data_IF_672925933464
#
_entry.id   IF_672925933464
#
_cell.length_a   1.000
_cell.length_b   1.000
_cell.length_c   1.000
_cell.angle_alpha   90.00
_cell.angle_beta   90.00
_cell.angle_gamma   90.00
#
_symmetry.space_group_name_H-M   'P 1'
#
loop_
_entity.id
_entity.type
_entity.pdbx_description
1 polymer ?
#
# COMPACT_ATOMS: atom_id res chain seq x y z
N UNK A 1 44.74 -35.78 79.61
CA UNK A 1 45.19 -35.13 79.10
C UNK A 1 45.10 -35.68 77.22
N UNK A 2 44.73 -35.15 76.36
CA UNK A 2 44.42 -35.70 74.93
C UNK A 2 43.22 -35.87 74.45
N UNK A 3 42.55 -35.54 73.63
CA UNK A 3 42.70 -34.45 72.57
C UNK A 3 40.77 -34.52 71.89
N UNK A 4 40.39 -34.16 72.30
CA UNK A 4 38.98 -34.12 71.07
C UNK A 4 39.62 -33.41 69.52
N UNK A 5 39.30 -34.19 68.31
CA UNK A 5 39.56 -34.20 67.00
C UNK A 5 37.92 -34.23 66.64
N UNK A 6 37.65 -32.32 66.76
CA UNK A 6 35.91 -32.53 66.00
C UNK A 6 36.43 -32.45 64.72
N UNK A 7 35.63 -33.72 63.96
CA UNK A 7 36.16 -33.54 62.22
C UNK A 7 34.98 -32.58 61.70
N UNK A 8 35.30 -31.35 60.98
CA UNK A 8 34.56 -30.72 60.34
C UNK A 8 34.21 -31.54 58.69
N UNK A 9 33.21 -31.60 58.82
CA UNK A 9 32.44 -32.07 57.32
C UNK A 9 32.01 -30.47 56.68
N UNK A 10 32.96 -30.49 55.68
CA UNK A 10 32.54 -29.08 54.42
C UNK A 10 31.26 -29.64 53.83
N UNK A 11 30.69 -29.42 54.01
CA UNK A 11 29.21 -29.71 53.15
C UNK A 11 29.53 -28.52 52.03
N UNK A 12 29.92 -29.24 50.72
CA UNK A 12 30.12 -28.23 49.28
C UNK A 12 28.80 -27.70 48.95
N UNK A 13 27.82 -26.90 49.20
CA UNK A 13 26.05 -26.41 48.49
C UNK A 13 26.83 -25.81 47.17
N UNK A 14 26.81 -27.06 46.01
CA UNK A 14 26.65 -26.90 45.02
C UNK A 14 25.03 -25.70 44.15
N UNK A 15 25.41 -24.25 44.22
CA UNK A 15 24.54 -23.73 44.38
C UNK A 15 24.17 -24.35 42.90
N UNK A 16 23.41 -25.11 42.36
CA UNK A 16 22.65 -25.29 40.65
C UNK A 16 21.64 -23.58 40.68
N UNK A 17 22.52 -23.32 39.83
CA UNK A 17 21.46 -22.38 39.46
C UNK A 17 20.45 -22.93 38.16
N UNK A 18 19.41 -22.86 38.99
CA UNK A 18 17.89 -23.44 38.25
C UNK A 18 18.34 -22.24 36.68
N UNK A 19 18.90 -22.73 35.68
CA UNK A 19 18.82 -21.68 34.49
C UNK A 19 17.12 -22.12 33.89
N UNK A 20 16.81 -20.76 34.41
CA UNK A 20 15.28 -20.34 33.94
C UNK A 20 15.24 -20.33 32.65
N UNK A 21 14.03 -21.39 32.31
CA UNK A 21 13.81 -21.84 30.98
C UNK A 21 13.75 -20.27 29.88
N UNK A 22 14.40 -20.30 28.72
CA UNK A 22 14.76 -19.34 27.99
C UNK A 22 14.10 -18.51 27.81
N UNK A 23 14.01 -17.39 28.01
CA UNK A 23 12.51 -16.52 27.75
C UNK A 23 11.70 -17.05 26.23
N UNK A 24 10.75 -17.19 25.81
CA UNK A 24 10.27 -16.75 24.75
C UNK A 24 10.36 -16.03 23.94
N UNK A 25 11.36 -15.63 22.55
CA UNK A 25 11.13 -14.39 21.69
C UNK A 25 9.62 -14.08 21.44
N UNK A 26 9.66 -12.39 21.95
CA UNK A 26 8.14 -12.20 22.15
C UNK A 26 8.37 -11.06 20.35
N UNK A 27 7.26 -10.78 19.77
CA UNK A 27 6.78 -10.08 18.85
C UNK A 27 5.66 -9.21 19.29
N UNK A 28 5.25 -7.74 19.32
CA UNK A 28 4.32 -7.44 19.07
C UNK A 28 4.42 -5.98 18.78
N UNK A 29 3.02 -6.12 17.85
CA UNK A 29 2.66 -4.66 17.17
C UNK A 29 1.65 -3.68 17.77
N UNK A 30 1.70 -2.50 17.98
CA UNK A 30 0.63 -1.54 18.51
C UNK A 30 0.63 -0.85 17.48
N UNK A 31 -0.58 0.28 17.20
CA UNK A 31 -1.79 -0.13 17.87
C UNK A 31 -2.56 -1.80 16.66
N UNK A 32 -2.81 -2.69 17.73
CA UNK A 32 -3.55 -3.73 16.37
C UNK A 32 -5.04 -3.26 16.35
N UNK A 33 -5.27 -2.05 16.41
CA UNK A 33 -6.55 -1.93 15.58
C UNK A 33 -5.93 -0.01 14.72
N UNK A 34 -5.81 -0.20 13.83
CA UNK A 34 -6.43 0.72 13.07
C UNK A 34 -7.10 1.58 12.57
N UNK A 35 -7.02 2.97 13.27
CA UNK A 35 -8.33 4.17 12.54
C UNK A 35 -7.89 5.06 11.84
N UNK A 36 -8.51 5.51 11.28
CA UNK A 36 -7.82 6.81 10.68
C UNK A 36 -7.10 8.26 10.84
N UNK A 37 -6.75 7.84 12.52
CA UNK A 37 -6.25 9.05 12.84
C UNK A 37 -4.67 8.33 13.25
N UNK A 38 -4.41 7.22 13.55
CA UNK A 38 -2.98 6.84 13.56
C UNK A 38 -2.13 7.05 12.39
N UNK A 39 -1.03 7.41 12.80
CA UNK A 39 -0.16 7.60 11.72
C UNK A 39 0.95 6.65 11.92
N UNK A 40 1.30 5.82 12.31
CA UNK A 40 2.52 4.96 12.34
C UNK A 40 1.73 3.57 13.23
N UNK A 41 3.05 2.78 13.20
CA UNK A 41 2.88 0.97 13.34
C UNK A 41 3.85 0.93 14.03
N UNK A 42 4.71 0.25 15.72
CA UNK A 42 5.31 0.42 16.22
C UNK A 42 5.37 -1.34 16.04
N UNK A 43 6.36 -1.85 16.24
CA UNK A 43 6.74 -3.25 15.64
C UNK A 43 7.83 -3.25 16.85
N UNK A 44 8.14 -3.69 17.79
CA UNK A 44 8.58 -4.23 18.86
C UNK A 44 8.79 -5.95 19.34
N UNK A 45 10.39 -6.21 19.82
CA UNK A 45 10.40 -7.51 20.10
C UNK A 45 11.63 -7.64 21.03
N UNK A 46 11.14 -8.58 21.94
CA UNK A 46 12.28 -9.36 22.96
C UNK A 46 12.47 -10.68 23.00
N UNK A 47 14.07 -10.57 23.60
CA UNK A 47 14.31 -11.96 23.90
C UNK A 47 14.53 -12.99 22.89
N UNK A 48 15.37 -12.13 21.96
CA UNK A 48 15.69 -12.78 20.89
C UNK A 48 17.31 -12.84 21.36
N UNK A 49 17.32 -14.45 21.31
CA UNK A 49 18.79 -15.11 21.42
C UNK A 49 19.52 -15.21 20.14
N UNK A 50 21.20 -14.43 20.59
CA UNK A 50 22.27 -14.35 19.66
C UNK A 50 21.55 -13.68 17.95
N UNK A 51 21.44 -12.33 18.31
CA UNK A 51 20.78 -11.28 16.91
C UNK A 51 21.79 -11.45 16.04
N UNK A 52 21.28 -11.24 14.82
CA UNK A 52 22.23 -10.70 13.62
C UNK A 52 21.65 -9.77 12.58
N UNK A 53 22.76 -9.09 12.64
CA UNK A 53 21.96 -7.75 11.80
C UNK A 53 21.18 -8.11 10.72
N UNK A 54 21.13 -9.12 10.01
CA UNK A 54 20.56 -9.84 8.88
C UNK A 54 18.85 -10.51 9.59
N UNK A 55 19.23 -10.63 10.97
CA UNK A 55 17.46 -10.80 11.28
C UNK A 55 16.38 -9.75 11.04
N UNK A 56 14.97 -10.14 10.80
CA UNK A 56 14.22 -9.24 10.00
C UNK A 56 13.28 -9.45 10.93
N UNK A 57 11.90 -8.78 10.52
CA UNK A 57 10.72 -8.93 10.75
C UNK A 57 9.76 -8.55 9.22
N UNK A 58 9.15 -9.58 8.89
CA UNK A 58 8.67 -9.49 7.66
C UNK A 58 7.03 -9.26 8.01
N UNK A 59 6.21 -8.27 6.86
CA UNK A 59 5.07 -7.74 6.36
C UNK A 59 3.98 -8.78 5.65
N UNK A 60 2.89 -8.94 6.39
CA UNK A 60 2.12 -10.26 5.34
C UNK A 60 0.49 -9.67 5.53
N UNK A 61 -0.11 -10.02 4.78
CA UNK A 61 -1.60 -9.21 4.14
C UNK A 61 -1.62 -10.35 3.10
N UNK A 62 -2.90 -11.45 3.54
CA UNK A 62 -3.58 -11.71 4.95
C UNK A 62 -2.54 -12.65 5.74
N UNK A 63 -2.72 -12.79 6.83
CA UNK A 63 -1.79 -13.46 8.20
C UNK A 63 -2.14 -14.67 7.29
N UNK A 64 -2.75 -15.38 6.54
CA UNK A 64 -2.66 -16.93 6.13
C UNK A 64 -1.73 -17.14 5.49
N UNK A 65 -0.51 -15.84 4.21
CA UNK A 65 0.24 -16.12 3.37
C UNK A 65 1.12 -16.98 4.06
N UNK A 66 1.96 -17.87 2.99
CA UNK A 66 3.16 -18.47 3.74
C UNK A 66 3.98 -17.77 3.60
N UNK A 67 5.37 -18.46 4.54
CA UNK A 67 6.36 -17.56 5.03
C UNK A 67 6.95 -16.99 4.29
N UNK A 68 7.26 -17.53 2.74
CA UNK A 68 7.80 -16.50 1.66
C UNK A 68 6.98 -15.59 1.07
N UNK A 69 5.64 -15.74 1.40
CA UNK A 69 5.12 -14.63 0.47
C UNK A 69 4.57 -13.15 1.60
N UNK A 70 5.65 -12.79 2.19
CA UNK A 70 5.48 -11.23 2.35
C UNK A 70 5.43 -10.34 1.51
N UNK A 71 4.97 -9.09 1.82
CA UNK A 71 5.00 -8.15 0.98
C UNK A 71 6.02 -7.86 0.89
N UNK A 72 6.76 -7.17 2.35
CA UNK A 72 8.19 -7.03 2.44
C UNK A 72 8.71 -6.97 3.57
N UNK A 73 10.15 -6.66 4.57
CA UNK A 73 10.83 -6.87 5.38
C UNK A 73 11.52 -5.84 5.57
N UNK A 74 12.04 -5.63 7.20
CA UNK A 74 12.44 -4.82 7.59
C UNK A 74 13.84 -5.07 8.69
N UNK A 75 14.94 -4.95 8.18
CA UNK A 75 15.81 -5.61 9.42
C UNK A 75 16.19 -4.69 10.71
N UNK A 76 16.30 -5.76 11.55
CA UNK A 76 16.25 -5.59 13.27
C UNK A 76 17.30 -4.57 13.17
N UNK A 77 18.44 -4.70 12.26
CA UNK A 77 19.61 -3.66 12.73
C UNK A 77 19.45 -2.23 12.56
N UNK A 78 18.32 -1.56 11.88
CA UNK A 78 17.16 -0.44 11.98
C UNK A 78 16.92 0.03 13.26
N UNK A 79 17.05 -0.89 14.21
CA UNK A 79 16.67 -0.22 15.71
C UNK A 79 17.98 -0.02 16.60
N UNK A 80 18.37 0.79 17.18
CA UNK A 80 19.77 0.87 18.23
C UNK A 80 19.94 -0.04 18.95
N UNK A 81 18.99 -0.59 19.76
CA UNK A 81 18.78 -1.62 20.69
C UNK A 81 19.21 -3.45 20.39
N UNK A 82 19.02 -3.49 18.81
CA UNK A 82 18.46 -4.66 18.44
C UNK A 82 19.77 -5.79 18.66
N UNK A 83 21.19 -5.66 18.88
CA UNK A 83 22.07 -6.34 19.46
C UNK A 83 21.85 -6.51 21.04
N UNK A 84 20.85 -6.39 21.57
CA UNK A 84 20.40 -6.87 22.85
C UNK A 84 19.42 -7.93 23.04
N UNK A 85 19.23 -8.15 21.72
CA UNK A 85 18.00 -8.85 21.78
C UNK A 85 16.56 -8.27 21.76
N UNK A 86 16.42 -7.39 22.01
CA UNK A 86 15.55 -6.45 22.42
C UNK A 86 15.51 -5.61 21.07
N UNK A 87 14.08 -4.57 21.11
CA UNK A 87 14.28 -3.73 19.86
C UNK A 87 12.89 -3.26 19.54
N UNK A 88 12.84 -2.11 19.08
CA UNK A 88 11.50 -1.70 18.49
C UNK A 88 11.89 -1.16 16.92
N UNK A 89 10.81 -1.16 15.61
CA UNK A 89 10.66 -0.25 14.84
C UNK A 89 9.44 0.23 14.45
N UNK A 90 9.49 1.55 13.81
CA UNK A 90 8.27 2.33 13.37
C UNK A 90 7.85 2.23 12.27
N UNK A 91 6.73 2.32 11.78
CA UNK A 91 6.36 2.15 10.35
C UNK A 91 4.89 3.14 10.27
N UNK A 92 4.99 3.77 9.35
CA UNK A 92 3.87 4.95 8.97
C UNK A 92 2.53 3.97 8.71
N UNK A 93 1.60 4.25 8.93
CA UNK A 93 0.13 3.69 8.37
C UNK A 93 0.09 3.24 7.30
N UNK A 94 0.35 1.76 7.46
CA UNK A 94 0.03 0.90 6.07
C UNK A 94 -1.46 0.49 5.20
N UNK A 95 -1.73 0.50 3.90
CA UNK A 95 -3.06 1.09 3.66
C UNK A 95 -3.67 -0.19 3.76
N UNK A 96 -5.38 0.20 3.36
CA UNK A 96 -6.07 -1.01 3.64
C UNK A 96 -5.69 -2.13 2.27
N UNK A 97 -5.41 -2.71 3.07
CA UNK A 97 -5.54 -4.44 2.08
C UNK A 97 -6.47 -4.51 1.76
N UNK A 98 -7.68 -4.49 2.76
CA UNK A 98 -9.08 -5.64 2.34
C UNK A 98 -8.45 -6.67 2.93
N UNK A 99 -7.51 -7.03 4.21
CA UNK A 99 -7.33 -8.04 5.45
C UNK A 99 -6.47 -7.55 6.11
N UNK A 100 -6.18 -8.32 7.36
CA UNK A 100 -5.38 -7.88 8.52
C UNK A 100 -4.04 -8.16 7.67
N UNK A 101 -2.88 -8.18 8.93
CA UNK A 101 -1.61 -7.44 8.90
C UNK A 101 -1.50 -8.69 9.78
N UNK A 102 -0.24 -9.16 9.23
CA UNK A 102 0.41 -10.02 10.54
C UNK A 102 2.38 -9.74 10.25
N UNK A 103 2.85 -9.83 11.19
CA UNK A 103 4.35 -9.45 11.45
C UNK A 103 4.98 -10.74 11.98
N UNK A 104 5.94 -11.05 11.08
CA UNK A 104 6.47 -12.06 11.34
C UNK A 104 8.24 -11.89 11.61
N UNK A 105 9.15 -12.55 12.59
CA UNK A 105 9.87 -12.48 13.05
C UNK A 105 10.56 -13.51 12.47
N UNK A 106 11.90 -13.49 11.54
CA UNK A 106 12.80 -14.69 11.31
C UNK A 106 14.34 -14.39 11.73
N UNK A 107 15.11 -15.47 11.81
CA UNK A 107 16.23 -15.17 11.91
C UNK A 107 17.35 -15.89 10.65
N UNK A 108 17.91 -14.77 10.65
CA UNK A 108 19.28 -15.05 9.31
C UNK A 108 20.74 -15.51 9.82
N UNK A 109 21.21 -16.65 10.54
CA UNK A 109 22.69 -16.27 10.59
C UNK A 109 23.78 -15.93 9.76
N UNK A 110 24.28 -15.12 10.11
CA UNK A 110 25.71 -14.78 9.18
C UNK A 110 26.39 -15.78 8.59
N UNK A 111 26.69 -15.35 7.13
CA UNK A 111 27.26 -16.64 6.29
C UNK A 111 26.76 -17.31 5.70
N UNK A 112 25.19 -17.55 6.28
CA UNK A 112 24.47 -18.54 5.90
C UNK A 112 23.91 -17.72 4.25
N UNK A 113 23.61 -18.58 2.78
CA UNK A 113 22.98 -18.06 2.04
C UNK A 113 21.44 -18.53 1.97
N UNK A 114 20.70 -16.78 1.90
CA UNK A 114 19.57 -17.54 1.50
C UNK A 114 18.65 -18.69 0.48
N UNK A 115 18.05 -19.12 0.93
CA UNK A 115 17.28 -20.38 0.25
C UNK A 115 16.11 -19.73 -0.27
N UNK A 116 15.62 -17.81 -0.45
CA UNK A 116 14.42 -18.28 -1.37
C UNK A 116 14.53 -17.79 -2.78
N UNK A 117 14.11 -18.79 -3.60
CA UNK A 117 14.14 -18.46 -4.76
C UNK A 117 13.70 -17.16 -5.79
N UNK A 118 13.39 -16.34 -4.97
CA UNK A 118 13.16 -15.32 -5.52
C UNK A 118 14.53 -14.17 -5.27
N UNK A 119 14.80 -13.21 -6.32
CA UNK A 119 15.97 -12.93 -6.31
C UNK A 119 14.76 -10.82 -6.09
N UNK A 120 15.75 -10.11 -5.87
CA UNK A 120 15.49 -8.82 -6.27
C UNK A 120 15.65 -8.06 -7.43
N UNK A 121 15.10 -6.95 -7.93
CA UNK A 121 15.81 -6.20 -9.08
C UNK A 121 17.28 -6.10 -9.10
N UNK A 122 18.16 -6.54 -8.58
CA UNK A 122 19.57 -6.55 -8.66
C UNK A 122 20.46 -7.76 -8.67
N UNK A 123 19.42 -8.56 -8.54
CA UNK A 123 19.57 -9.61 -8.59
C UNK A 123 19.92 -10.49 -7.41
N UNK A 124 20.08 -9.84 -6.62
CA UNK A 124 20.40 -10.29 -5.03
C UNK A 124 18.93 -11.30 -4.37
N UNK A 125 19.58 -12.40 -3.36
CA UNK A 125 18.60 -12.93 -2.92
C UNK A 125 17.61 -12.13 -1.63
N UNK A 126 16.30 -12.49 -2.05
CA UNK A 126 15.50 -11.86 -0.81
C UNK A 126 16.01 -12.94 0.29
N UNK A 127 15.27 -12.22 1.59
CA UNK A 127 15.38 -13.21 2.72
C UNK A 127 14.69 -14.77 2.46
N UNK A 128 15.29 -15.44 3.47
CA UNK A 128 14.89 -16.55 3.24
C UNK A 128 14.19 -17.07 4.72
N UNK A 129 12.77 -17.61 4.60
CA UNK A 129 11.97 -17.74 6.16
C UNK A 129 11.89 -18.97 6.40
N UNK A 130 12.89 -19.57 7.21
CA UNK A 130 13.13 -21.02 7.23
C UNK A 130 13.06 -20.79 9.10
N UNK A 131 13.56 -19.80 9.36
CA UNK A 131 13.66 -19.42 10.64
C UNK A 131 12.48 -18.61 11.56
N UNK A 132 11.33 -18.84 11.41
CA UNK A 132 10.51 -17.85 12.31
C UNK A 132 10.39 -18.44 13.02
N UNK A 133 10.91 -17.74 14.34
CA UNK A 133 11.21 -17.50 16.26
C UNK A 133 9.55 -16.58 16.48
N UNK A 134 8.87 -15.78 16.35
CA UNK A 134 8.07 -15.00 16.80
C UNK A 134 6.87 -14.63 15.56
N UNK A 135 5.91 -14.32 16.10
CA UNK A 135 4.61 -14.10 15.06
C UNK A 135 3.82 -12.94 15.99
N UNK A 136 3.67 -11.71 15.70
CA UNK A 136 2.49 -10.58 16.49
C UNK A 136 1.24 -11.11 16.32
N UNK A 137 0.22 -10.64 17.18
CA UNK A 137 -1.04 -10.30 16.94
C UNK A 137 -1.74 -10.02 15.62
N UNK A 138 -2.92 -10.27 14.83
CA UNK A 138 -3.11 -9.52 13.70
C UNK A 138 -3.32 -8.10 14.06
N UNK A 139 -2.84 -7.07 13.08
CA UNK A 139 -3.24 -5.90 12.88
C UNK A 139 -4.15 -5.42 11.83
N UNK A 140 -5.37 -5.16 12.18
CA UNK A 140 -7.27 -4.79 11.71
C UNK A 140 -7.28 -3.64 11.34
N UNK A 141 -7.62 -3.18 10.31
CA UNK A 141 -8.67 -1.65 10.59
C UNK A 141 -9.83 -2.13 11.50
N UNK A 142 -10.13 -0.92 11.64
CA UNK A 142 -11.34 -0.51 12.40
C UNK A 142 -12.81 -1.26 11.87
N UNK A 143 -13.87 -1.89 11.54
CA UNK A 143 -14.46 -2.37 10.63
C UNK A 143 -15.28 -0.82 10.04
N UNK A 144 -15.58 -0.20 10.82
CA UNK A 144 -16.38 1.43 10.12
C UNK A 144 -15.26 1.73 9.10
N UNK A 145 -13.70 1.73 9.18
CA UNK A 145 -12.80 2.11 8.62
C UNK A 145 -12.32 1.16 7.39
N UNK A 146 -12.78 -0.08 7.60
CA UNK A 146 -12.56 -1.34 6.78
C UNK A 146 -13.37 -1.47 5.71
N UNK A 147 -14.67 -0.41 5.92
CA UNK A 147 -15.95 -0.29 4.93
C UNK A 147 -16.03 0.68 4.71
N UNK A 148 -15.12 1.65 4.72
CA UNK A 148 -15.07 3.26 3.96
C UNK A 148 -14.79 2.86 2.57
N UNK A 149 -15.07 4.02 1.53
CA UNK A 149 -15.10 3.85 0.43
C UNK A 149 -13.11 4.47 0.41
N UNK A 150 -12.37 3.99 -0.50
CA UNK A 150 -11.15 4.36 -0.74
C UNK A 150 -10.47 4.68 -2.27
N UNK A 151 -9.66 5.18 -1.93
CA UNK A 151 -8.57 5.23 -3.38
C UNK A 151 -9.80 6.38 -4.11
N UNK A 152 -10.29 7.05 -3.64
CA UNK A 152 -10.79 7.81 -4.36
C UNK A 152 -9.92 8.88 -5.20
N UNK A 153 -10.57 9.08 -6.46
CA UNK A 153 -9.93 10.16 -7.35
C UNK A 153 -10.75 10.63 -8.51
N UNK A 154 -10.04 11.52 -9.06
CA UNK A 154 -11.24 12.22 -9.99
C UNK A 154 -10.39 12.02 -10.95
N UNK A 155 -11.49 12.32 -12.59
CA UNK A 155 -10.69 12.25 -13.83
C UNK A 155 -11.96 13.14 -14.61
N UNK A 156 -11.76 13.87 -15.42
CA UNK A 156 -12.89 14.36 -16.43
C UNK A 156 -13.55 13.55 -17.05
N UNK A 157 -14.68 13.46 -17.32
CA UNK A 157 -15.94 12.78 -18.26
C UNK A 157 -15.60 13.47 -19.48
N UNK A 158 -16.74 12.87 -20.65
CA UNK A 158 -16.70 13.21 -22.39
C UNK A 158 -17.32 14.25 -22.17
N UNK A 159 -18.00 15.00 -21.36
CA UNK A 159 -18.78 16.64 -21.29
C UNK A 159 -17.88 17.52 -20.48
N UNK A 160 -17.86 18.28 -21.06
CA UNK A 160 -17.46 19.55 -20.16
C UNK A 160 -17.25 19.92 -18.59
N UNK A 161 -19.08 19.70 -18.57
CA UNK A 161 -19.88 19.95 -17.16
C UNK A 161 -19.71 18.42 -16.25
N UNK A 162 -18.95 17.40 -17.10
CA UNK A 162 -18.63 16.29 -16.24
C UNK A 162 -17.80 16.09 -15.43
N UNK A 163 -17.49 15.24 -14.26
CA UNK A 163 -16.69 15.01 -13.27
C UNK A 163 -16.78 13.74 -12.81
N UNK A 164 -15.91 12.27 -13.72
CA UNK A 164 -15.77 11.57 -13.15
C UNK A 164 -15.29 11.04 -11.95
N UNK A 165 -15.94 10.29 -11.18
CA UNK A 165 -15.42 9.62 -9.56
C UNK A 165 -15.04 8.22 -9.21
N UNK A 166 -14.20 7.81 -9.58
CA UNK A 166 -13.84 6.24 -8.99
C UNK A 166 -13.41 5.91 -7.52
N UNK A 167 -13.94 5.52 -7.20
CA UNK A 167 -13.04 4.66 -5.78
C UNK A 167 -13.23 3.11 -5.09
N UNK A 168 -12.90 2.62 -4.55
CA UNK A 168 -12.98 0.91 -4.32
C UNK A 168 -13.67 0.72 -2.70
N UNK A 169 -14.55 -0.17 -2.71
CA UNK A 169 -15.08 -0.75 -1.23
C UNK A 169 -15.02 -2.41 -1.64
N UNK A 170 -15.45 -2.80 -0.06
CA UNK A 170 -14.95 -4.11 -0.17
C UNK A 170 -15.73 -5.29 -0.76
N UNK A 171 -17.29 -4.51 -1.29
CA UNK A 171 -18.32 -5.62 -1.63
C UNK A 171 -18.60 -4.77 -3.07
N UNK A 172 -19.96 -5.54 -3.43
CA UNK A 172 -20.74 -4.69 -4.01
C UNK A 172 -21.87 -4.14 -4.42
N UNK A 173 -22.09 -3.73 -2.73
CA UNK A 173 -22.91 -3.17 -2.05
C UNK A 173 -23.27 -1.69 -2.85
N UNK A 174 -24.84 -1.26 -3.23
CA UNK A 174 -25.12 0.01 -4.21
C UNK A 174 -24.42 1.11 -3.45
N UNK A 175 -23.88 2.13 -3.85
CA UNK A 175 -22.80 3.21 -4.00
C UNK A 175 -23.54 4.26 -4.58
N UNK A 176 -23.15 5.40 -4.37
CA UNK A 176 -23.78 7.00 -5.28
C UNK A 176 -22.14 7.83 -4.73
N UNK A 177 -22.67 8.66 -5.81
CA UNK A 177 -21.25 10.35 -5.23
C UNK A 177 -22.57 10.83 -4.88
N UNK A 178 -22.36 11.70 -3.80
CA UNK A 178 -23.45 12.80 -3.41
C UNK A 178 -22.70 14.16 -3.53
N UNK A 179 -23.09 14.92 -4.55
CA UNK A 179 -22.57 16.64 -4.67
C UNK A 179 -23.53 17.58 -4.78
N UNK A 180 -22.57 18.75 -4.74
CA UNK A 180 -23.30 19.72 -4.57
C UNK A 180 -22.42 21.21 -4.69
N UNK A 181 -23.00 22.09 -5.54
CA UNK A 181 -21.75 23.25 -5.20
C UNK A 181 -21.75 23.98 -4.10
N UNK A 182 -20.29 24.43 -4.12
CA UNK A 182 -19.79 24.96 -2.57
C UNK A 182 -20.65 26.11 -2.26
N UNK A 183 -21.41 26.27 -1.40
CA UNK A 183 -22.07 27.67 -1.07
C UNK A 183 -22.63 27.60 0.37
N UNK A 184 -23.20 28.56 0.64
CA UNK A 184 -24.07 28.44 2.32
C UNK A 184 -25.03 27.42 2.78
N UNK A 185 -25.99 27.14 1.84
CA UNK A 185 -27.11 26.17 1.59
C UNK A 185 -25.75 24.74 1.02
N UNK A 186 -26.28 23.52 1.33
CA UNK A 186 -25.96 22.33 1.49
C UNK A 186 -27.67 21.88 0.47
N UNK A 187 -26.69 21.85 -1.08
CA UNK A 187 -27.62 21.63 -2.30
C UNK A 187 -27.17 20.09 -2.88
N UNK A 188 -27.12 19.26 -2.22
CA UNK A 188 -26.85 17.86 -2.83
C UNK A 188 -27.73 16.90 -3.94
N UNK A 189 -26.97 16.58 -4.87
CA UNK A 189 -27.31 15.97 -5.54
C UNK A 189 -26.74 14.55 -5.61
N UNK A 190 -27.62 13.51 -6.19
CA UNK A 190 -26.70 11.96 -5.96
C UNK A 190 -26.89 11.21 -7.43
N UNK A 191 -25.38 11.12 -7.98
CA UNK A 191 -25.71 10.30 -9.14
C UNK A 191 -25.34 8.79 -8.60
N UNK A 192 -25.61 7.56 -9.32
CA UNK A 192 -25.28 6.42 -9.16
C UNK A 192 -24.13 5.99 -9.59
N UNK A 193 -23.59 4.60 -9.43
CA UNK A 193 -22.17 4.28 -9.67
C UNK A 193 -22.48 2.68 -10.04
N UNK A 194 -21.53 2.24 -10.98
CA UNK A 194 -21.14 1.23 -11.42
C UNK A 194 -20.02 0.57 -10.71
N UNK A 195 -20.18 -0.90 -10.43
CA UNK A 195 -19.31 -1.24 -9.99
C UNK A 195 -18.60 -2.63 -10.73
N UNK A 196 -17.27 -2.52 -10.69
CA UNK A 196 -16.63 -3.16 -11.41
C UNK A 196 -15.76 -4.27 -10.63
N UNK A 197 -14.73 -5.33 -11.23
CA UNK A 197 -13.48 -5.53 -10.56
C UNK A 197 -12.79 -6.46 -11.70
N UNK A 198 -11.47 -7.21 -11.07
CA UNK A 198 -10.90 -8.46 -11.95
C UNK A 198 -10.03 -9.50 -11.30
N UNK A 199 -10.10 -10.33 -11.55
CA UNK A 199 -10.07 -11.84 -11.01
C UNK A 199 -8.99 -12.34 -11.44
N UNK A 200 -8.39 -12.86 -10.48
CA UNK A 200 -7.02 -13.68 -10.78
C UNK A 200 -6.75 -14.22 -12.47
N UNK A 201 -7.78 -15.35 -12.59
CA UNK A 201 -7.75 -15.44 -14.19
C UNK A 201 -7.59 -14.15 -15.38
N UNK A 202 -7.85 -13.34 -15.20
CA UNK A 202 -7.76 -11.91 -16.03
C UNK A 202 -6.68 -11.39 -16.30
N UNK A 203 -5.15 -11.77 -15.31
CA UNK A 203 -4.03 -11.47 -15.40
C UNK A 203 -3.25 -12.42 -16.13
N UNK A 204 -2.43 -11.67 -17.08
CA UNK A 204 -1.79 -12.75 -18.10
C UNK A 204 -0.58 -13.86 -17.58
N UNK A 205 0.11 -13.22 -16.79
CA UNK A 205 1.04 -14.05 -16.22
C UNK A 205 1.62 -13.71 -14.44
N UNK A 206 2.70 -14.52 -14.16
CA UNK A 206 3.79 -14.44 -12.98
C UNK A 206 4.04 -13.02 -12.97
N UNK A 207 4.35 -12.33 -11.83
CA UNK A 207 3.51 -12.45 -10.96
C UNK A 207 2.54 -11.85 -10.43
N UNK A 208 2.26 -11.37 -11.39
CA UNK A 208 0.48 -10.83 -11.23
C UNK A 208 -0.84 -12.17 -10.69
N UNK A 209 -0.55 -13.43 -11.35
CA UNK A 209 -1.52 -14.17 -11.27
C UNK A 209 -1.04 -15.06 -10.42
N UNK A 210 -0.03 -15.16 -9.67
CA UNK A 210 0.05 -15.93 -8.28
C UNK A 210 0.65 -15.58 -6.90
N UNK A 211 0.30 -16.05 -5.96
CA UNK A 211 0.97 -16.25 -4.82
C UNK A 211 0.81 -15.24 -4.26
N UNK A 212 1.75 -14.22 -4.32
CA UNK A 212 2.17 -12.75 -2.98
C UNK A 212 1.75 -11.81 -4.46
N UNK A 213 1.82 -12.04 -5.25
CA UNK A 213 1.42 -10.94 -6.31
C UNK A 213 0.38 -10.73 -6.78
N UNK A 214 -0.56 -11.88 -6.57
CA UNK A 214 -2.35 -11.97 -6.88
C UNK A 214 -2.88 -10.88 -5.57
N UNK A 215 -4.02 -10.04 -5.65
CA UNK A 215 -4.43 -9.58 -4.87
C UNK A 215 -5.94 -8.96 -5.50
N UNK A 216 -7.03 -9.59 -4.61
CA UNK A 216 -8.15 -9.32 -4.92
C UNK A 216 -8.26 -7.66 -4.97
N UNK A 217 -8.68 -6.45 -6.03
CA UNK A 217 -8.78 -5.26 -6.14
C UNK A 217 -9.45 -4.71 -4.73
N UNK A 218 -11.22 -5.54 -4.72
CA UNK A 218 -12.14 -4.92 -4.12
C UNK A 218 -13.11 -4.54 -5.44
N UNK A 219 -13.73 -4.13 -5.28
CA UNK A 219 -14.85 -3.49 -6.58
C UNK A 219 -14.67 -2.42 -6.27
N UNK A 220 -14.37 -1.95 -7.60
CA UNK A 220 -14.14 -0.44 -8.24
C UNK A 220 -15.37 0.34 -8.57
N UNK A 221 -15.82 1.13 -7.90
CA UNK A 221 -16.97 2.07 -8.24
C UNK A 221 -16.93 3.42 -9.29
N UNK A 222 -17.52 3.38 -10.18
CA UNK A 222 -17.77 4.43 -11.22
C UNK A 222 -18.48 5.66 -11.11
N UNK A 223 -18.86 6.49 -11.20
CA UNK A 223 -19.66 7.64 -11.15
C UNK A 223 -19.26 8.53 -11.87
N UNK A 224 -20.33 9.43 -12.40
CA UNK A 224 -20.30 10.43 -13.02
C UNK A 224 -21.21 11.86 -12.55
N UNK A 225 -20.72 12.50 -12.01
CA UNK A 225 -20.94 14.50 -11.56
C UNK A 225 -21.41 14.97 -12.86
N UNK A 226 -22.87 15.64 -13.13
CA UNK A 226 -23.18 16.66 -14.12
C UNK A 226 -23.20 17.74 -14.16
N UNK A 227 -23.77 18.57 -14.81
CA UNK A 227 -24.29 19.87 -15.07
C UNK A 227 -23.35 20.90 -13.97
N UNK A 228 -21.95 20.56 -14.09
CA UNK A 228 -21.11 21.59 -12.98
C UNK A 228 -20.71 22.90 -13.99
N UNK A 229 -21.15 23.95 -13.59
CA UNK A 229 -21.11 25.30 -13.90
C UNK A 229 -19.19 25.23 -13.91
N UNK A 230 -18.60 25.92 -15.28
CA UNK A 230 -17.42 26.13 -15.28
C UNK A 230 -16.58 27.14 -14.35
N UNK A 231 -15.27 26.39 -13.93
CA UNK A 231 -14.59 26.80 -12.82
C UNK A 231 -15.22 26.83 -11.67
N UNK A 232 -16.02 26.47 -11.04
CA UNK A 232 -16.41 26.33 -10.04
C UNK A 232 -16.68 24.94 -9.01
N UNK A 233 -16.25 25.50 -7.47
CA UNK A 233 -16.17 25.01 -6.63
C UNK A 233 -17.07 23.99 -6.15
N UNK A 234 -16.94 22.81 -6.07
CA UNK A 234 -18.06 21.66 -5.60
C UNK A 234 -17.27 20.63 -4.34
N UNK A 235 -18.70 20.37 -3.86
CA UNK A 235 -18.53 19.49 -2.67
C UNK A 235 -18.95 17.86 -3.32
N UNK A 236 -18.01 16.95 -2.48
CA UNK A 236 -18.47 15.60 -2.85
C UNK A 236 -18.33 14.59 -1.98
N UNK A 237 -19.00 13.55 -1.87
CA UNK A 237 -18.81 12.54 -0.78
C UNK A 237 -18.89 11.27 -1.55
N UNK A 238 -18.71 9.84 -1.31
CA UNK A 238 -19.23 8.58 -2.10
C UNK A 238 -19.31 7.76 -1.15
N UNK A 239 -20.20 6.71 -1.17
CA UNK A 239 -20.76 5.89 -0.64
C UNK A 239 -22.45 5.67 -0.54
N UNK A 240 -22.90 5.13 0.41
CA UNK A 240 -24.37 5.39 0.67
C UNK A 240 -24.59 5.26 2.31
N UNK A 241 -26.06 5.62 2.36
CA UNK A 241 -26.85 5.67 3.80
C UNK A 241 -26.91 4.47 4.63
N UNK A 242 -26.53 3.48 3.95
CA UNK A 242 -26.67 2.07 4.70
C UNK A 242 -25.37 1.55 4.64
N UNK A 243 -24.50 1.48 4.14
CA UNK A 243 -22.73 1.09 4.15
C UNK A 243 -21.54 2.37 4.57
N UNK A 244 -21.80 3.43 4.79
CA UNK A 244 -21.30 4.69 5.38
C UNK A 244 -20.96 5.26 4.01
N UNK A 245 -20.82 6.83 4.37
CA UNK A 245 -20.02 7.74 3.49
C UNK A 245 -18.65 7.94 3.58
N UNK A 246 -17.85 8.46 3.00
CA UNK A 246 -16.45 8.65 3.02
C UNK A 246 -16.38 10.12 3.78
N UNK A 247 -15.16 10.93 3.96
CA UNK A 247 -15.67 12.34 4.32
C UNK A 247 -15.82 13.01 2.99
N UNK A 248 -16.22 14.62 3.31
CA UNK A 248 -16.26 15.39 2.23
C UNK A 248 -15.28 15.71 1.90
N UNK A 249 -15.37 15.80 0.27
CA UNK A 249 -13.79 16.23 -0.50
C UNK A 249 -15.01 17.29 -1.39
N UNK A 250 -13.57 18.18 -1.89
CA UNK A 250 -14.30 19.36 -2.86
C UNK A 250 -13.13 19.27 -4.24
N UNK A 251 -13.60 19.75 -4.77
CA UNK A 251 -12.83 19.95 -6.33
C UNK A 251 -13.41 21.50 -7.00
N UNK A 252 -12.66 22.13 -7.85
CA UNK A 252 -12.79 22.91 -9.03
C UNK A 252 -13.13 22.48 -10.18
N UNK A 253 -14.18 22.54 -10.59
CA UNK A 253 -14.71 21.68 -12.28
C UNK A 253 -13.67 22.65 -13.29
N UNK A 254 -13.91 21.62 -14.37
CA UNK A 254 -13.48 22.24 -15.32
C UNK A 254 -13.93 23.44 -15.95
N UNK A 255 -12.77 24.53 -16.22
CA UNK A 255 -13.12 25.68 -16.62
C UNK A 255 -12.83 25.54 -18.00
N UNK A 256 -13.81 26.04 -18.98
CA UNK A 256 -13.73 26.43 -20.27
C UNK A 256 -13.97 27.14 -21.26
N UNK A 257 -14.03 28.19 -20.12
CA UNK A 257 -14.16 29.73 -20.35
C UNK A 257 -12.61 29.87 -19.86
N UNK A 258 -12.04 29.82 -19.34
CA UNK A 258 -10.49 30.20 -19.10
C UNK A 258 -9.70 30.66 -19.95
N UNK A 259 -9.04 31.68 -19.93
CA UNK A 259 -7.70 32.12 -21.21
C UNK A 259 -6.23 31.40 -20.44
N UNK A 260 -6.37 30.62 -19.47
CA UNK A 260 -5.03 29.61 -19.38
C UNK A 260 -5.49 28.35 -18.92
N UNK A 261 -4.28 27.36 -18.81
CA UNK A 261 -4.82 26.34 -17.93
C UNK A 261 -3.50 25.81 -17.32
N UNK A 262 -4.02 25.22 -16.54
CA UNK A 262 -3.29 24.91 -15.48
C UNK A 262 -2.82 23.33 -15.26
N UNK A 263 -1.95 22.76 -15.86
CA UNK A 263 -1.13 21.27 -15.50
C UNK A 263 -0.28 20.72 -14.59
N UNK A 264 -0.18 19.90 -13.77
CA UNK A 264 0.85 19.49 -13.76
C UNK A 264 1.03 18.47 -14.35
N UNK A 265 2.25 17.61 -15.00
CA UNK A 265 2.76 17.06 -15.92
C UNK A 265 4.16 16.21 -15.53
N UNK A 266 3.81 14.56 -15.36
CA UNK A 266 4.76 14.31 -15.36
C UNK A 266 4.84 12.64 -15.54
N UNK A 267 6.14 11.69 -15.89
CA UNK A 267 5.56 10.37 -15.46
C UNK A 267 6.26 9.79 -14.59
N UNK A 268 6.20 8.36 -14.54
CA UNK A 268 7.32 7.37 -14.06
C UNK A 268 7.20 7.31 -12.35
N UNK A 269 5.92 7.90 -11.64
CA UNK A 269 6.15 8.54 -10.58
C UNK A 269 6.03 7.56 -9.69
N UNK A 270 5.70 5.95 -9.93
CA UNK A 270 5.74 5.17 -8.79
C UNK A 270 4.94 5.19 -7.26
N UNK A 271 5.58 4.51 -6.36
CA UNK A 271 5.25 4.49 -5.15
C UNK A 271 6.24 4.05 -4.04
N UNK A 272 6.05 5.12 -2.60
CA UNK A 272 6.63 4.21 -1.92
C UNK A 272 6.30 3.81 -1.15
N UNK A 273 7.02 2.48 -0.45
CA UNK A 273 6.16 1.46 0.72
C UNK A 273 7.68 1.51 1.79
N UNK A 274 7.31 1.52 3.08
CA UNK A 274 8.02 1.87 3.96
C UNK A 274 9.19 0.53 4.65
N UNK A 275 9.22 -0.20 3.82
CA UNK A 275 9.78 -1.36 4.02
C UNK A 275 10.86 -2.10 2.58
N UNK A 276 11.51 -2.83 2.85
CA UNK A 276 12.02 -3.43 1.57
C UNK A 276 11.41 -4.60 0.92
N UNK A 277 11.48 -4.82 -0.60
CA UNK A 277 10.30 -5.40 -1.17
C UNK A 277 10.99 -6.11 -2.32
N UNK A 278 10.55 -6.77 -2.71
CA UNK A 278 10.87 -7.21 -4.43
C UNK A 278 11.49 -6.76 -5.82
N UNK A 279 11.64 -5.21 -5.48
CA UNK A 279 12.10 -4.38 -6.23
C UNK A 279 12.26 -2.55 -5.49
N UNK A 280 12.90 -1.65 -5.82
CA UNK A 280 13.38 -0.83 -5.20
C UNK A 280 12.25 0.18 -5.44
N UNK A 281 11.66 0.74 -4.83
CA UNK A 281 10.30 1.31 -4.25
C UNK A 281 10.78 3.02 -4.71
N UNK A 282 10.35 3.64 -5.51
CA UNK A 282 10.59 5.35 -5.66
C UNK A 282 10.33 6.15 -4.09
N UNK A 283 11.52 6.73 -3.31
CA UNK A 283 11.23 7.67 -2.56
C UNK A 283 10.52 8.80 -2.94
N UNK A 284 11.18 9.41 -3.88
CA UNK A 284 10.61 10.58 -4.53
C UNK A 284 9.46 11.03 -5.22
N UNK A 285 9.05 9.51 -5.41
CA UNK A 285 7.66 9.37 -5.56
C UNK A 285 6.50 10.54 -4.12
N UNK A 286 6.65 10.18 -3.09
CA UNK A 286 6.48 11.25 -2.29
C UNK A 286 6.64 12.61 -2.15
N UNK A 287 7.54 13.25 -2.53
CA UNK A 287 8.34 14.16 -2.77
C UNK A 287 7.53 15.02 -3.63
N UNK A 288 6.78 14.57 -5.26
CA UNK A 288 6.39 14.87 -5.97
C UNK A 288 4.97 15.37 -5.32
N UNK A 289 4.40 14.07 -5.19
CA UNK A 289 3.24 14.50 -4.17
C UNK A 289 2.76 15.63 -3.61
N UNK A 290 3.56 15.70 -2.76
CA UNK A 290 3.53 16.49 -1.48
C UNK A 290 4.09 18.04 -2.22
N UNK A 291 4.98 18.40 -3.28
CA UNK A 291 4.76 19.52 -3.81
C UNK A 291 3.70 19.92 -5.02
N UNK A 292 2.82 19.21 -5.56
CA UNK A 292 1.59 18.90 -6.55
C UNK A 292 0.02 19.73 -5.68
N UNK A 293 0.62 19.32 -3.77
CA UNK A 293 -0.29 19.01 -2.94
C UNK A 293 -0.12 20.75 -2.52
N UNK A 294 1.20 21.09 -2.43
CA UNK A 294 1.95 22.54 -1.90
C UNK A 294 0.78 23.48 -2.97
N UNK A 295 1.15 23.43 -4.19
CA UNK A 295 1.06 24.14 -4.99
C UNK A 295 -0.76 24.40 -5.81
N UNK A 296 -1.50 22.83 -5.31
CA UNK A 296 -2.71 23.41 -5.30
C UNK A 296 -3.37 23.86 -4.33
N UNK A 297 -3.02 23.92 -3.27
CA UNK A 297 -3.28 25.10 -1.84
C UNK A 297 -2.77 26.47 -2.29
N UNK A 298 -1.67 26.66 -3.10
CA UNK A 298 -1.77 27.86 -3.64
C UNK A 298 -2.22 28.44 -4.70
N UNK A 299 -3.11 27.26 -5.62
CA UNK A 299 -4.00 27.61 -6.88
C UNK A 299 -5.14 28.42 -6.35
N UNK A 300 -5.62 27.77 -5.15
CA UNK A 300 -7.43 28.12 -4.47
C UNK A 300 -8.38 27.36 -5.12
N UNK A 301 -8.67 28.76 -5.81
CA UNK A 301 -10.13 28.04 -6.31
C UNK A 301 -9.72 28.27 -8.14
N UNK A 302 -8.69 27.81 -8.28
CA UNK A 302 -8.30 27.88 -10.25
C UNK A 302 -8.61 26.38 -10.67
N UNK A 303 -8.87 26.33 -11.26
CA UNK A 303 -9.19 25.21 -12.55
C UNK A 303 -7.83 24.33 -12.25
N UNK A 304 -7.63 22.98 -12.19
CA UNK A 304 -6.29 22.49 -12.60
C UNK A 304 -6.67 21.41 -12.87
N UNK A 305 -5.44 20.27 -13.49
CA UNK A 305 -5.54 18.89 -13.87
C UNK A 305 -3.85 18.43 -13.79
N UNK A 306 -3.79 17.21 -13.15
CA UNK A 306 -2.97 16.30 -13.39
C UNK A 306 -3.16 15.22 -14.58
N UNK A 307 -1.54 15.12 -15.33
CA UNK A 307 -1.56 14.30 -16.51
C UNK A 307 -0.25 13.73 -15.70
N UNK A 308 -0.36 12.08 -15.70
CA UNK A 308 0.49 10.96 -15.39
C UNK A 308 0.75 10.27 -16.77
N UNK A 309 1.51 10.65 -17.42
CA UNK A 309 2.19 10.02 -18.56
C UNK A 309 2.80 8.83 -18.57
N UNK A 310 2.02 7.73 -18.15
CA UNK A 310 2.66 6.61 -17.86
C UNK A 310 3.74 5.95 -16.64
N UNK A 311 3.71 5.14 -16.85
CA UNK A 311 4.70 4.29 -15.59
C UNK A 311 4.20 4.69 -14.35
N UNK A 312 3.26 3.95 -13.77
CA UNK A 312 2.25 4.97 -13.07
C UNK A 312 2.47 4.28 -11.62
N UNK A 313 2.33 2.93 -10.89
CA UNK A 313 2.59 2.55 -10.05
C UNK A 313 4.11 1.52 -9.50
N UNK A 314 4.54 1.40 -10.87
CA UNK A 314 5.17 0.37 -10.84
C UNK A 314 4.90 -1.18 -9.78
N UNK A 315 3.38 -1.26 -10.23
CA UNK A 315 3.15 -2.55 -9.42
C UNK A 315 3.73 -3.95 -9.90
N UNK A 316 4.25 -4.10 -11.12
CA UNK A 316 4.79 -5.10 -12.15
C UNK A 316 3.93 -6.22 -11.25
N UNK A 317 2.60 -6.73 -11.45
CA UNK A 317 2.10 -7.64 -10.77
C UNK A 317 2.32 -8.03 -9.46
N UNK A 318 2.20 -7.00 -8.25
CA UNK A 318 2.18 -7.11 -6.62
C UNK A 318 0.66 -6.00 -7.08
N UNK A 319 -0.11 -6.38 -6.59
CA UNK A 319 -1.47 -5.75 -6.61
C UNK A 319 -1.24 -5.05 -5.33
N UNK A 320 -0.48 -5.20 -4.14
CA UNK A 320 -0.64 -4.19 -3.17
C UNK A 320 -0.13 -2.81 -3.41
N UNK A 321 1.22 -2.99 -4.22
CA UNK A 321 1.34 -1.64 -4.82
C UNK A 321 0.91 -0.69 -5.18
N UNK A 322 -0.27 -0.76 -6.18
CA UNK A 322 -1.44 -0.14 -6.60
C UNK A 322 -2.35 0.45 -5.70
N UNK A 323 -2.49 -0.58 -3.64
CA UNK A 323 -3.02 0.37 -2.75
C UNK A 323 -2.24 1.29 -2.71
N UNK A 324 -0.93 0.65 -2.43
CA UNK A 324 -0.01 1.78 -1.80
C UNK A 324 0.20 3.03 -2.62
N UNK A 325 -0.18 3.16 -4.18
CA UNK A 325 0.05 4.29 -4.85
C UNK A 325 -1.47 5.01 -5.10
N UNK A 326 -2.27 4.45 -4.77
CA UNK A 326 -3.59 4.87 -4.69
C UNK A 326 -3.66 5.52 -3.08
N UNK A 327 -3.53 5.25 -2.20
CA UNK A 327 -3.36 5.22 -0.80
C UNK A 327 -2.93 6.94 -0.95
N UNK A 328 -1.17 6.85 -1.74
CA UNK A 328 -0.35 7.86 -1.62
C UNK A 328 -0.78 9.46 -2.39
N UNK A 329 -1.52 9.13 -3.49
CA UNK A 329 -2.12 10.05 -4.55
C UNK A 329 -3.58 10.53 -4.02
N UNK A 330 -4.09 10.01 -3.45
CA UNK A 330 -5.75 10.37 -2.46
C UNK A 330 -5.95 11.78 -2.41
N UNK A 331 -4.74 12.57 -2.09
CA UNK A 331 -4.77 13.46 -1.73
C UNK A 331 -4.76 14.62 -2.15
N UNK A 332 -4.09 14.40 -3.71
CA UNK A 332 -4.26 15.12 -4.94
C UNK A 332 -5.13 14.59 -5.73
N UNK A 333 -5.43 13.22 -6.05
CA UNK A 333 -6.59 13.07 -6.71
C UNK A 333 -7.80 13.00 -6.59
N UNK A 334 -8.17 12.83 -5.34
CA UNK A 334 -9.49 13.01 -4.70
C UNK A 334 -9.73 14.75 -4.93
N UNK A 335 -8.96 15.66 -5.28
CA UNK A 335 -9.43 17.16 -4.99
C UNK A 335 -9.25 17.46 -6.43
N UNK A 336 -8.57 17.09 -7.25
CA UNK A 336 -7.96 17.42 -8.77
C UNK A 336 -8.19 16.18 -9.83
N UNK A 337 -8.78 16.54 -11.21
CA UNK A 337 -8.95 15.67 -12.04
C UNK A 337 -7.06 14.78 -12.46
N UNK A 338 -7.05 13.71 -11.97
CA UNK A 338 -5.80 12.81 -12.34
C UNK A 338 -5.50 11.88 -13.59
N UNK A 339 -5.12 12.39 -14.88
CA UNK A 339 -4.99 11.68 -15.99
C UNK A 339 -4.19 10.97 -16.06
N UNK A 340 -4.19 9.65 -16.80
CA UNK A 340 -2.93 9.22 -16.92
C UNK A 340 -3.08 8.57 -18.39
N UNK A 341 -1.72 8.06 -18.85
CA UNK A 341 -1.54 7.40 -20.25
C UNK A 341 -0.72 6.07 -19.69
N UNK A 342 -1.05 5.08 -20.36
CA UNK A 342 -0.74 3.86 -20.20
C UNK A 342 0.68 3.63 -20.50
N UNK A 343 1.79 2.79 -19.60
CA UNK A 343 3.30 2.61 -19.95
C UNK A 343 3.47 1.05 -19.81
N UNK A 344 4.99 0.96 -20.51
CA UNK A 344 5.02 -0.23 -20.07
C UNK A 344 5.11 -1.32 -19.41
N UNK A 345 5.20 -0.47 -17.94
CA UNK A 345 4.90 -0.95 -16.71
C UNK A 345 3.17 -1.13 -16.51
N UNK A 346 2.61 -0.78 -16.73
CA UNK A 346 1.14 -1.29 -17.20
C UNK A 346 0.71 -2.07 -17.80
N UNK A 347 1.34 -2.12 -19.14
CA UNK A 347 0.83 -2.77 -20.45
C UNK A 347 1.71 -4.42 -21.04
N UNK A 348 3.07 -3.99 -20.72
CA UNK A 348 3.92 -5.16 -21.66
C UNK A 348 4.11 -6.53 -20.97
N UNK A 349 3.60 -7.30 -22.14
CA UNK A 349 3.07 -8.27 -21.99
C UNK A 349 3.48 -9.55 -22.75
N UNK A 350 3.54 -10.75 -23.36
CA UNK A 350 3.98 -11.56 -24.73
C UNK A 350 2.59 -11.51 -25.39
N UNK A 351 1.77 -11.57 -24.59
CA UNK A 351 -0.01 -11.51 -25.59
C UNK A 351 -0.71 -10.55 -25.52
N UNK A 352 0.33 -9.30 -25.38
CA UNK A 352 -0.52 -7.69 -25.49
C UNK A 352 -0.42 -7.85 -27.22
N UNK A 353 -1.25 -7.12 -28.00
CA UNK A 353 -1.42 -7.35 -29.14
C UNK A 353 -0.43 -5.73 -29.81
N UNK A 354 -0.86 -4.10 -28.37
CA UNK A 354 -0.69 -3.29 -29.36
C UNK A 354 0.62 -2.34 -28.83
N UNK A 355 1.77 -3.69 -28.51
CA UNK A 355 2.88 -3.02 -27.85
C UNK A 355 3.77 -2.86 -28.66
N UNK A 356 4.92 -1.19 -28.36
CA UNK A 356 5.78 -1.47 -30.17
C UNK A 356 6.44 -2.76 -30.07
N UNK A 357 6.81 -2.84 -31.19
CA UNK A 357 7.90 -3.96 -31.39
C UNK A 357 9.12 -4.36 -31.18
N UNK A 358 9.30 -2.80 -30.53
CA UNK A 358 11.27 -2.17 -29.76
C UNK A 358 10.91 -2.97 -28.18
N UNK A 359 9.95 -2.99 -27.56
CA UNK A 359 9.17 -3.41 -26.33
C UNK A 359 9.59 -4.67 -26.16
N UNK A 360 9.44 -5.66 -26.90
CA UNK A 360 10.35 -6.81 -26.81
C UNK A 360 11.99 -6.78 -26.29
N UNK A 361 12.49 -6.32 -27.08
CA UNK A 361 13.88 -5.97 -27.15
C UNK A 361 14.63 -5.05 -26.08
N UNK A 362 14.02 -4.13 -25.89
CA UNK A 362 14.24 -2.96 -24.64
C UNK A 362 13.88 -3.61 -23.11
N UNK A 363 12.67 -4.49 -22.98
CA UNK A 363 11.68 -4.52 -21.83
C UNK A 363 12.07 -5.98 -22.11
N UNK A 364 12.43 -7.05 -22.55
CA UNK A 364 12.33 -8.57 -22.65
C UNK A 364 10.45 -8.66 -22.74
N UNK A 365 10.06 -7.72 -22.95
CA UNK A 365 8.32 -7.40 -23.46
C UNK A 365 7.36 -8.19 -22.14
N UNK A 366 8.09 -8.11 -20.81
CA UNK A 366 7.36 -8.47 -19.68
C UNK A 366 7.21 -7.36 -18.87
N UNK A 367 7.54 -6.38 -18.79
CA UNK A 367 7.57 -4.92 -17.50
C UNK A 367 6.50 -4.76 -17.07
N UNK A 368 5.29 -5.25 -17.32
CA UNK A 368 3.94 -5.18 -16.69
C UNK A 368 3.73 -6.65 -15.72
N UNK A 369 5.01 -7.62 -15.35
CA UNK A 369 4.45 -8.37 -14.81
C UNK A 369 3.53 -9.18 -14.59
N UNK A 370 2.50 -9.38 -15.39
CA UNK A 370 1.26 -10.12 -15.77
C UNK A 370 0.29 -9.21 -15.61
N UNK A 371 0.60 -8.52 -15.57
CA UNK A 371 -0.74 -7.11 -15.09
C UNK A 371 -1.02 -7.54 -17.06
N UNK A 372 -0.83 -6.92 -17.79
CA UNK A 372 -1.03 -6.95 -19.23
C UNK A 372 -2.34 -5.60 -19.45
N UNK A 373 -2.17 -4.99 -18.62
CA UNK A 373 -3.07 -3.60 -18.65
C UNK A 373 -4.13 -3.36 -17.79
N UNK A 374 -5.04 -4.69 -17.34
CA UNK A 374 -6.01 -4.96 -16.28
C UNK A 374 -6.05 -4.43 -15.66
N UNK A 375 -5.26 -4.24 -14.18
CA UNK A 375 -5.28 -3.45 -13.08
C UNK A 375 -6.00 -1.61 -13.64
N UNK A 376 -4.63 -1.46 -14.78
CA UNK A 376 -5.16 0.57 -14.90
C UNK A 376 -6.44 0.20 -15.50
N UNK A 377 -7.03 -0.40 -16.92
CA UNK A 377 -8.13 -0.41 -17.59
C UNK A 377 -9.25 -0.23 -16.49
N UNK A 378 -9.01 -1.40 -15.64
CA UNK A 378 -10.30 -1.30 -14.50
C UNK A 378 -10.24 -0.06 -13.76
N UNK A 379 -8.72 0.49 -13.16
CA UNK A 379 -8.90 1.46 -12.07
C UNK A 379 -8.67 3.06 -12.64
N UNK A 380 -8.46 3.04 -13.63
CA UNK A 380 -8.94 4.63 -13.98
C UNK A 380 -9.58 4.47 -15.37
N UNK A 381 -10.40 5.65 -15.62
CA UNK A 381 -10.98 5.63 -16.48
C UNK A 381 -11.01 7.40 -17.25
N UNK A 382 -10.38 7.47 -18.47
CA UNK A 382 -9.98 8.55 -19.05
C UNK A 382 -10.97 8.63 -20.09
N UNK A 383 -10.94 9.78 -20.29
CA UNK A 383 -12.34 10.74 -21.62
C UNK A 383 -11.58 10.29 -22.76
N UNK A 384 -12.36 9.92 -23.94
CA UNK A 384 -12.28 9.34 -25.41
C UNK A 384 -12.94 8.17 -25.50
N UNK A 385 -12.93 7.98 -26.83
CA UNK A 385 -13.60 7.20 -27.60
C UNK A 385 -13.06 5.66 -27.92
#
# INVERSE_FOLDING_TARGET
>A
MHSMAVFLVLLHFTATLAAGEPATTTLKVTPATLTGSNRSITIQWSNLPSPSPLDYVAVYSPPSSGDLDYLGFLFLNGSASWATGAGSLTLPRLPNLRAPYQFRLFRWPPGERSRNPRLDQDGDPLPDARRRVAVSGEVSFEAAAAARPAQVHLAFADAPDEMRVVFVCGDTGARAVRYGPAGPREEWEDAATEARTYERRHMCGYPANDSVGWRHPGFVFDGVMKGLQPGRRYHYKVGSDSLGWSETYSFISRDIEANETIAFLFGDLGTYVPYNTYFRTPYESLSTVRWILRDLEVLGDKAAFISHIGDISYAKGYAWLWDHFFEQIEPIASRTPYHVCIGNHEYDWPSQPWKPSWAANIYNGKDGGGECGVPYSIKFRMPGK
#
